data_IF_954775312541
#
_entry.id   IF_954775312541
#
_cell.length_a   1.000
_cell.length_b   1.000
_cell.length_c   1.000
_cell.angle_alpha   90.00
_cell.angle_beta   90.00
_cell.angle_gamma   90.00
#
_symmetry.space_group_name_H-M   'P 1'
#
loop_
_entity.id
_entity.type
_entity.pdbx_description
1 polymer ?
#
# COMPACT_ATOMS: atom_id res chain seq x y z
N UNK A 1 -31.10 31.70 -29.49
CA UNK A 1 -29.29 30.83 -29.31
C UNK A 1 -28.98 31.12 -28.14
N UNK A 2 -29.87 31.33 -27.39
CA UNK A 2 -29.26 31.60 -25.58
C UNK A 2 -29.08 30.42 -25.20
N UNK A 3 -29.59 29.20 -25.44
CA UNK A 3 -30.09 28.19 -24.46
C UNK A 3 -29.40 26.79 -24.30
N UNK A 4 -28.51 26.92 -25.36
CA UNK A 4 -27.34 25.59 -25.43
C UNK A 4 -25.65 25.94 -25.09
N UNK A 5 -25.65 27.42 -24.25
CA UNK A 5 -24.52 27.45 -23.28
C UNK A 5 -24.34 27.34 -21.92
N UNK A 6 -25.71 27.08 -21.28
CA UNK A 6 -26.03 26.66 -19.74
C UNK A 6 -25.79 24.97 -20.01
N UNK A 7 -25.91 24.33 -20.71
CA UNK A 7 -25.99 23.24 -20.73
C UNK A 7 -24.26 21.93 -20.56
N UNK A 8 -23.44 23.13 -21.06
CA UNK A 8 -21.75 22.69 -20.90
C UNK A 8 -21.32 22.73 -19.56
N UNK A 9 -21.74 24.27 -19.33
CA UNK A 9 -21.06 25.08 -17.72
C UNK A 9 -21.11 23.63 -17.08
N UNK A 10 -22.84 23.15 -17.12
CA UNK A 10 -23.24 22.29 -15.39
C UNK A 10 -22.00 20.86 -15.83
N UNK A 11 -22.18 20.09 -16.89
CA UNK A 11 -20.78 18.99 -17.02
C UNK A 11 -19.67 18.87 -16.49
N UNK A 12 -19.14 20.16 -16.87
CA UNK A 12 -17.79 19.82 -16.12
C UNK A 12 -17.62 20.23 -14.67
N UNK A 13 -18.36 20.75 -13.90
CA UNK A 13 -18.31 21.03 -12.47
C UNK A 13 -18.30 19.74 -11.83
N UNK A 14 -19.35 18.62 -12.28
CA UNK A 14 -19.81 16.97 -11.78
C UNK A 14 -18.17 16.27 -11.66
N UNK A 15 -17.29 16.45 -12.37
CA UNK A 15 -16.31 15.53 -12.28
C UNK A 15 -15.15 15.93 -11.24
N UNK A 16 -15.31 17.27 -10.47
CA UNK A 16 -14.06 17.65 -9.37
C UNK A 16 -14.12 17.11 -8.13
N UNK A 17 -15.72 16.19 -7.84
CA UNK A 17 -16.10 16.07 -6.70
C UNK A 17 -15.58 14.36 -6.18
N UNK A 18 -14.94 14.13 -7.01
CA UNK A 18 -14.29 12.09 -6.37
C UNK A 18 -12.60 12.32 -5.99
N UNK A 19 -12.06 13.55 -5.88
CA UNK A 19 -10.60 13.59 -5.53
C UNK A 19 -10.52 13.98 -4.03
N UNK A 20 -11.35 13.20 -3.27
CA UNK A 20 -10.47 13.69 -1.63
C UNK A 20 -9.61 12.13 -1.26
N UNK A 21 -8.60 12.68 -1.38
CA UNK A 21 -7.12 11.40 -0.35
C UNK A 21 -8.09 10.96 0.70
N UNK A 22 -8.77 9.79 1.15
CA UNK A 22 -9.33 9.71 2.23
C UNK A 22 -8.13 9.46 3.24
N UNK A 23 -8.39 9.12 4.60
CA UNK A 23 -7.34 8.66 5.60
C UNK A 23 -7.04 7.37 4.72
N UNK A 24 -7.30 6.63 4.41
CA UNK A 24 -6.42 5.61 3.77
C UNK A 24 -5.90 5.77 3.14
N UNK A 25 -5.31 6.59 2.11
CA UNK A 25 -4.31 6.78 0.95
C UNK A 25 -3.29 7.18 2.00
N UNK A 26 -3.17 8.33 3.18
CA UNK A 26 -1.99 8.82 3.75
C UNK A 26 -1.53 7.44 4.47
N UNK A 27 -2.56 6.79 5.27
CA UNK A 27 -1.91 5.75 6.00
C UNK A 27 -1.27 4.53 4.97
N UNK A 28 -1.80 4.51 4.05
CA UNK A 28 -1.50 3.52 3.26
C UNK A 28 0.08 3.76 3.08
N UNK A 29 0.57 4.83 2.64
CA UNK A 29 1.74 5.85 1.57
C UNK A 29 2.54 5.68 3.18
N UNK A 30 1.95 5.87 4.27
CA UNK A 30 2.91 5.76 5.76
C UNK A 30 3.41 4.38 5.89
N UNK A 31 2.72 3.55 5.56
CA UNK A 31 3.10 1.65 5.87
C UNK A 31 4.38 1.48 4.74
N UNK A 32 4.05 1.94 3.53
CA UNK A 32 4.88 2.04 2.47
C UNK A 32 6.14 3.17 2.52
N UNK A 33 5.90 4.01 3.40
CA UNK A 33 7.32 4.35 3.50
C UNK A 33 8.28 4.19 4.77
N UNK A 34 7.82 3.07 5.35
CA UNK A 34 8.32 2.82 6.72
C UNK A 34 8.83 1.58 6.19
N UNK A 35 8.16 0.68 5.24
CA UNK A 35 8.73 -0.48 4.43
C UNK A 35 9.76 0.08 4.02
N UNK A 36 10.00 1.11 3.26
CA UNK A 36 10.63 1.10 2.03
C UNK A 36 11.92 1.33 3.33
N UNK A 37 11.76 2.63 4.34
CA UNK A 37 13.06 2.84 5.15
C UNK A 37 13.54 1.75 5.95
N UNK A 38 12.94 0.85 6.21
CA UNK A 38 13.37 -0.33 6.65
C UNK A 38 14.43 -1.62 5.54
N UNK A 39 13.82 -1.46 5.01
CA UNK A 39 14.27 -2.27 3.66
C UNK A 39 15.65 -1.82 3.27
N UNK A 40 15.54 -0.51 3.38
CA UNK A 40 17.10 0.42 2.70
C UNK A 40 18.19 0.82 3.62
N UNK A 41 17.45 -0.06 5.18
CA UNK A 41 19.07 0.30 6.09
C UNK A 41 19.20 -1.30 6.38
N UNK A 42 18.33 -2.45 5.85
CA UNK A 42 18.64 -3.79 6.04
C UNK A 42 17.89 -4.06 7.03
N UNK A 43 16.92 -3.47 7.62
CA UNK A 43 16.27 -3.88 9.32
C UNK A 43 15.16 -4.69 8.28
N UNK A 44 15.52 -6.06 8.24
CA UNK A 44 14.07 -7.22 8.36
C UNK A 44 13.17 -7.45 9.11
N UNK A 45 13.39 -7.01 10.41
CA UNK A 45 12.74 -7.48 11.40
C UNK A 45 11.89 -5.99 11.57
N UNK A 46 11.95 -4.90 11.24
CA UNK A 46 11.10 -3.07 10.95
C UNK A 46 10.16 -3.60 9.65
N UNK A 47 10.84 -4.47 9.07
CA UNK A 47 10.20 -4.33 7.87
C UNK A 47 9.09 -5.46 7.88
N UNK A 48 9.17 -6.58 8.24
CA UNK A 48 8.17 -7.45 8.82
C UNK A 48 7.20 -7.52 9.71
N UNK A 49 7.40 -5.99 10.45
CA UNK A 49 6.62 -6.30 11.63
C UNK A 49 5.54 -4.84 10.70
N UNK A 50 5.72 -4.62 9.64
CA UNK A 50 4.84 -3.37 9.21
C UNK A 50 3.89 -4.79 8.49
N UNK A 51 3.48 -5.70 8.24
CA UNK A 51 2.43 -6.65 7.66
C UNK A 51 1.56 -6.70 8.74
N UNK A 52 0.81 -7.60 8.27
CA UNK A 52 -0.54 -7.85 9.78
C UNK A 52 0.12 -8.85 10.00
N UNK A 53 -0.15 -8.70 11.30
CA UNK A 53 0.11 -9.50 12.80
C UNK A 53 -0.40 -10.47 13.08
N UNK A 54 -0.52 -11.32 11.64
CA UNK A 54 -1.62 -13.13 11.78
C UNK A 54 -1.23 -13.95 11.05
N UNK A 55 -1.42 -15.50 11.74
CA UNK A 55 -0.78 -16.38 11.40
C UNK A 55 -1.70 -16.69 9.58
N UNK A 56 -2.13 -16.16 9.35
CA UNK A 56 -2.83 -16.33 8.14
C UNK A 56 -2.62 -15.56 7.04
N UNK A 57 -1.72 -14.30 7.33
CA UNK A 57 -0.50 -13.73 6.50
C UNK A 57 -0.10 -14.77 5.59
N UNK A 58 -0.40 -14.15 4.43
CA UNK A 58 0.08 -15.34 3.22
C UNK A 58 1.38 -14.35 2.25
N UNK A 59 1.98 -14.61 2.25
CA UNK A 59 3.47 -14.33 1.37
C UNK A 59 3.87 -15.43 0.25
N UNK A 60 3.87 -14.97 -1.13
CA UNK A 60 3.93 -16.12 -2.28
C UNK A 60 5.55 -15.12 -3.29
N UNK A 61 6.16 -15.96 -3.38
CA UNK A 61 7.46 -15.86 -4.10
C UNK A 61 7.70 -16.78 -4.93
N UNK A 62 9.07 -16.53 -5.66
CA UNK A 62 9.78 -17.81 -6.26
C UNK A 62 9.77 -18.83 -5.93
N UNK A 63 10.28 -18.69 -4.77
CA UNK A 63 10.42 -19.57 -3.75
C UNK A 63 9.44 -20.68 -2.83
N UNK A 64 7.96 -20.32 -3.55
CA UNK A 64 6.36 -20.92 -3.09
C UNK A 64 6.18 -19.96 -2.07
N UNK A 65 5.36 -20.50 -0.57
CA UNK A 65 4.09 -19.94 -0.18
C UNK A 65 4.70 -20.33 1.16
N UNK A 66 5.07 -18.68 2.10
CA UNK A 66 4.81 -18.52 3.46
C UNK A 66 3.24 -18.02 4.19
N UNK A 67 3.98 -18.48 5.63
CA UNK A 67 2.70 -18.66 6.27
C UNK A 67 2.91 -17.35 7.59
N UNK A 68 2.42 -16.43 7.90
CA UNK A 68 2.56 -15.61 9.32
C UNK A 68 4.32 -15.12 9.10
N UNK A 69 4.35 -13.65 10.07
CA UNK A 69 5.21 -13.10 9.75
C UNK A 69 6.64 -13.91 10.18
N UNK A 70 6.61 -14.65 11.27
CA UNK A 70 7.68 -15.58 11.58
C UNK A 70 8.27 -16.02 10.44
N UNK A 71 7.92 -16.99 9.91
CA UNK A 71 7.93 -17.82 8.99
C UNK A 71 8.59 -17.16 7.45
N UNK A 72 8.23 -15.46 7.11
CA UNK A 72 8.10 -14.77 6.32
C UNK A 72 9.65 -14.08 6.68
N UNK A 73 9.97 -13.94 7.92
CA UNK A 73 11.17 -13.12 8.38
C UNK A 73 12.33 -14.32 8.25
N UNK A 74 12.02 -15.55 8.77
CA UNK A 74 13.18 -16.62 8.45
C UNK A 74 13.61 -17.04 7.13
N UNK A 75 12.97 -16.90 6.36
CA UNK A 75 12.93 -16.89 4.91
C UNK A 75 13.69 -16.08 3.98
N UNK A 76 13.71 -14.42 4.85
CA UNK A 76 14.53 -13.12 4.29
C UNK A 76 15.88 -13.32 5.04
N UNK A 77 15.84 -13.62 6.21
CA UNK A 77 17.08 -13.88 7.28
C UNK A 77 18.10 -14.36 6.58
N UNK A 78 17.49 -16.44 5.64
CA UNK A 78 18.37 -17.22 5.20
C UNK A 78 19.12 -16.85 3.80
N UNK A 79 18.33 -15.28 3.10
CA UNK A 79 18.74 -14.87 1.84
C UNK A 79 19.01 -13.69 1.55
N UNK A 80 19.90 -13.04 2.63
CA UNK A 80 20.48 -12.15 3.51
C UNK A 80 21.35 -11.78 4.59
N UNK A 81 22.17 -12.21 4.38
CA UNK A 81 23.19 -12.53 5.86
C UNK A 81 23.46 -11.01 6.21
#
# INVERSE_FOLDING_TARGET
MLRRTTAFAVLALATAACRSPGPGREQVESVLAEQAACWNRGDLRGFVRTYWDDADLTFVGSTGLRRGPDDLLAGYERGYP
#
